data_IF_347929490544
#
_entry.id   IF_347929490544
#
_cell.length_a   1.000
_cell.length_b   1.000
_cell.length_c   1.000
_cell.angle_alpha   90.00
_cell.angle_beta   90.00
_cell.angle_gamma   90.00
#
_symmetry.space_group_name_H-M   'P 1'
#
loop_
_entity.id
_entity.type
_entity.pdbx_description
1 polymer ?
#
# COMPACT_ATOMS: atom_id res chain seq x y z
N UNK A 1 14.47 11.15 5.32
CA UNK A 1 13.85 9.61 6.16
C UNK A 1 12.71 9.55 5.99
N UNK A 2 13.12 8.22 5.79
CA UNK A 2 11.89 7.71 5.87
C UNK A 2 10.94 6.57 7.20
N UNK A 3 10.15 6.85 7.48
CA UNK A 3 9.08 5.79 8.38
C UNK A 3 8.26 4.99 7.85
N UNK A 4 8.57 3.55 7.73
CA UNK A 4 8.30 2.78 6.68
C UNK A 4 7.47 0.94 7.91
N UNK A 5 6.31 1.12 7.23
CA UNK A 5 5.69 -0.20 7.02
C UNK A 5 6.15 -0.83 6.30
N UNK A 6 6.32 -2.04 6.28
CA UNK A 6 7.09 -3.10 4.91
C UNK A 6 5.86 -4.40 4.81
N UNK A 7 5.45 -4.58 6.01
CA UNK A 7 4.92 -5.72 6.06
C UNK A 7 3.25 -6.00 6.56
N UNK A 8 2.56 -5.63 5.55
CA UNK A 8 0.89 -5.57 5.84
C UNK A 8 0.70 -6.49 4.98
N UNK A 9 -0.80 -6.78 4.77
CA UNK A 9 -1.80 -7.85 4.37
C UNK A 9 -3.21 -6.41 3.79
N UNK A 10 -3.14 -7.23 2.49
CA UNK A 10 -4.68 -6.79 1.98
C UNK A 10 -5.72 -6.90 2.41
N UNK A 11 -7.07 -6.31 1.88
CA UNK A 11 -8.42 -7.17 2.01
C UNK A 11 -8.75 -8.18 1.78
N UNK A 12 -7.90 -8.99 0.70
CA UNK A 12 -7.78 -10.30 0.65
C UNK A 12 -7.76 -11.57 1.32
N UNK A 13 -6.31 -10.76 2.38
CA UNK A 13 -5.80 -12.27 3.29
C UNK A 13 -6.87 -12.72 3.93
N UNK A 14 -6.34 -13.76 4.56
CA UNK A 14 -7.42 -14.11 5.59
C UNK A 14 -7.44 -13.93 7.34
N UNK A 15 -8.29 -13.78 7.72
CA UNK A 15 -8.43 -12.99 8.78
C UNK A 15 -8.02 -11.33 8.94
N UNK A 16 -8.28 -10.85 7.60
CA UNK A 16 -7.60 -9.39 7.77
C UNK A 16 -8.89 -8.77 7.53
N UNK A 17 -9.20 -7.53 7.94
CA UNK A 17 -10.35 -6.35 7.48
C UNK A 17 -10.47 -6.14 6.22
N UNK A 18 -11.59 -5.80 5.89
CA UNK A 18 -11.93 -5.56 4.42
C UNK A 18 -11.78 -4.34 4.01
N UNK A 19 -11.51 -3.53 4.99
CA UNK A 19 -10.95 -1.80 4.98
C UNK A 19 -9.65 -1.85 4.44
N UNK A 20 -8.88 -3.33 4.54
CA UNK A 20 -7.51 -2.48 3.95
C UNK A 20 -7.27 -2.61 2.30
N UNK A 21 -7.62 -1.88 2.20
CA UNK A 21 -7.54 -0.77 0.48
C UNK A 21 -7.17 -0.28 0.75
N UNK A 22 -6.60 0.17 -0.47
CA UNK A 22 -5.59 1.22 -0.62
C UNK A 22 -5.93 2.97 -0.23
N UNK A 23 -7.19 3.19 0.22
CA UNK A 23 -7.49 4.04 0.66
C UNK A 23 -7.89 4.31 2.07
N UNK A 24 -7.89 3.81 2.70
CA UNK A 24 -7.57 3.46 4.21
C UNK A 24 -6.28 3.42 4.80
N UNK A 25 -5.56 2.33 4.07
CA UNK A 25 -4.38 2.47 4.36
C UNK A 25 -3.45 3.54 4.03
N UNK A 26 -3.70 4.47 3.12
CA UNK A 26 -3.07 5.83 3.17
C UNK A 26 -3.53 6.72 4.38
N UNK A 27 -4.78 6.72 4.37
CA UNK A 27 -5.30 7.25 5.62
C UNK A 27 -5.04 7.07 7.01
N UNK A 28 -4.51 5.70 7.34
CA UNK A 28 -3.89 5.24 8.56
C UNK A 28 -2.24 5.55 8.61
N UNK A 29 -2.06 5.54 6.99
CA UNK A 29 -0.07 5.60 7.39
C UNK A 29 -0.24 7.25 7.50
N UNK A 30 -0.62 7.98 7.08
CA UNK A 30 -1.21 9.91 7.34
C UNK A 30 -0.97 10.03 8.92
N UNK A 31 -1.99 9.08 9.58
CA UNK A 31 -2.46 9.44 10.92
C UNK A 31 -1.36 9.12 11.85
N UNK A 32 -0.69 7.91 11.05
CA UNK A 32 0.19 7.47 11.86
C UNK A 32 2.26 7.79 11.95
N UNK A 33 2.23 9.13 10.65
CA UNK A 33 3.19 9.73 10.50
C UNK A 33 4.03 8.54 9.20
N UNK A 34 3.58 7.68 8.81
CA UNK A 34 3.90 6.38 8.05
C UNK A 34 4.43 7.11 6.65
N UNK A 35 5.16 7.06 6.01
CA UNK A 35 5.76 8.01 4.53
C UNK A 35 6.19 6.55 3.59
N UNK A 36 6.04 5.29 3.76
CA UNK A 36 6.36 4.69 2.97
C UNK A 36 6.00 3.23 3.52
N UNK A 37 5.01 3.01 2.88
CA UNK A 37 4.50 1.69 2.76
C UNK A 37 4.95 -0.04 1.73
N UNK A 38 4.63 -1.02 2.16
CA UNK A 38 4.76 -2.22 1.46
C UNK A 38 3.65 -2.31 1.14
N UNK A 39 3.23 -2.84 -0.66
CA UNK A 39 2.25 -2.77 -1.42
C UNK A 39 1.32 -4.17 -0.43
N UNK A 40 1.72 -4.80 0.51
CA UNK A 40 0.70 -5.53 0.75
C UNK A 40 0.87 -7.02 -0.66
N UNK A 41 0.43 -8.22 -0.23
CA UNK A 41 -0.12 -9.41 -1.28
C UNK A 41 -0.21 -8.92 -2.43
N UNK A 42 1.15 -8.81 -2.71
CA UNK A 42 0.82 -8.01 -4.07
C UNK A 42 0.59 -9.49 -5.83
N UNK A 43 1.08 -10.92 -4.97
CA UNK A 43 0.81 -11.63 -5.89
C UNK A 43 -0.82 -12.01 -5.92
N UNK A 44 -1.53 -11.61 -5.25
CA UNK A 44 -3.36 -11.53 -5.04
C UNK A 44 -3.80 -11.24 -6.72
N UNK A 45 -4.11 -11.66 -7.51
CA UNK A 45 -4.43 -11.23 -8.72
C UNK A 45 -5.24 -10.26 -8.91
N UNK A 46 -6.55 -10.10 -7.83
CA UNK A 46 -7.36 -8.47 -7.77
C UNK A 46 -7.06 -8.00 -6.86
N UNK A 47 -5.73 -8.03 -6.22
CA UNK A 47 -5.18 -6.62 -5.25
C UNK A 47 -4.11 -6.24 -6.17
N UNK A 48 -3.26 -7.04 -7.33
CA UNK A 48 -2.29 -6.42 -7.93
C UNK A 48 -3.14 -5.63 -9.28
N UNK A 49 -4.56 -5.66 -9.61
CA UNK A 49 -5.22 -5.18 -10.80
C UNK A 49 -5.55 -3.59 -9.71
N UNK A 50 -6.39 -3.57 -8.68
CA UNK A 50 -6.37 -2.34 -8.13
C UNK A 50 -4.63 -1.66 -7.65
N UNK A 51 -3.50 -2.25 -7.26
CA UNK A 51 -2.61 -1.74 -6.92
C UNK A 51 -2.35 -0.99 -8.67
N UNK A 52 -2.25 -1.62 -9.80
CA UNK A 52 -2.12 -0.76 -10.85
C UNK A 52 -2.83 -0.18 -11.71
N UNK A 53 -4.15 0.16 -10.98
CA UNK A 53 -4.99 1.28 -11.12
C UNK A 53 -4.69 2.36 -10.68
N UNK A 54 -4.39 2.35 -9.06
CA UNK A 54 -4.89 3.49 -8.52
C UNK A 54 -3.33 4.12 -8.52
N UNK A 55 -2.44 2.64 -8.12
CA UNK A 55 -0.62 3.81 -7.78
C UNK A 55 -0.06 4.23 -9.11
N UNK A 56 0.32 5.25 -8.60
CA UNK A 56 0.91 5.73 -9.79
C UNK A 56 2.85 5.92 -9.34
N UNK A 57 3.58 5.92 -10.80
CA UNK A 57 5.36 5.37 -10.57
C UNK A 57 5.85 6.73 -10.05
N UNK A 58 6.46 6.75 -9.11
CA UNK A 58 7.27 7.61 -8.37
C UNK A 58 8.78 7.78 -8.35
N UNK A 59 9.34 7.22 -9.13
CA UNK A 59 10.49 6.75 -9.88
C UNK A 59 11.51 6.24 -8.65
N UNK A 60 12.33 5.66 -9.27
CA UNK A 60 13.37 4.39 -8.06
C UNK A 60 12.77 3.61 -7.33
N UNK A 61 11.93 2.51 -8.21
CA UNK A 61 10.73 1.78 -7.75
C UNK A 61 9.89 1.77 -6.86
N UNK A 62 9.82 2.74 -6.37
CA UNK A 62 8.17 3.63 -6.05
C UNK A 62 7.16 3.81 -6.46
N UNK A 63 6.25 3.86 -6.03
CA UNK A 63 4.59 4.54 -6.19
C UNK A 63 4.33 5.12 -5.23
N UNK A 64 3.35 5.73 -5.55
CA UNK A 64 2.39 7.05 -5.15
C UNK A 64 1.09 6.77 -4.99
N UNK A 65 0.54 7.38 -4.30
CA UNK A 65 -0.85 7.29 -3.74
C UNK A 65 -1.40 8.31 -3.08
N UNK A 66 -2.46 8.84 -2.96
CA UNK A 66 -2.32 10.42 -1.95
C UNK A 66 -0.89 11.29 -1.36
N UNK A 67 -0.13 10.94 -1.64
CA UNK A 67 1.14 11.48 -1.31
C UNK A 67 1.74 10.46 -0.24
N UNK A 68 1.18 9.52 0.23
CA UNK A 68 1.81 8.15 0.74
C UNK A 68 2.73 7.67 -0.30
N UNK A 69 3.99 6.95 -0.05
CA UNK A 69 4.76 6.47 -1.14
C UNK A 69 3.92 4.44 -0.86
N UNK A 70 4.88 3.64 -1.67
CA UNK A 70 4.62 2.46 -1.44
C UNK A 70 6.13 1.75 -2.01
N UNK A 71 6.61 0.44 -2.52
CA UNK A 71 7.15 -0.14 -2.56
C UNK A 71 6.69 -1.76 -2.99
N UNK A 72 7.11 -3.02 -3.75
CA UNK A 72 7.09 -4.01 -3.67
C UNK A 72 7.86 -4.63 -2.76
N UNK A 73 7.21 -4.90 -1.56
CA UNK A 73 8.07 -5.39 -0.78
C UNK A 73 6.59 -7.15 -0.23
#
# INVERSE_FOLDING_TARGET
MFIADLHIHSKYSRATSKEMDLDHLVEWARLKGISLLGTADFTHHLWLQELKSKLKPAGNGLFSYQGVNFILA
#
